data_IF_041850317072
#
_entry.id   IF_041850317072
#
_cell.length_a   1.000
_cell.length_b   1.000
_cell.length_c   1.000
_cell.angle_alpha   90.00
_cell.angle_beta   90.00
_cell.angle_gamma   90.00
#
_symmetry.space_group_name_H-M   'P 1'
#
loop_
_entity.id
_entity.type
_entity.pdbx_description
1 polymer ?
#
# COMPACT_ATOMS: atom_id res chain seq x y z
N UNK A 1 0.19 0.05 14.07
CA UNK A 1 0.25 -1.00 14.24
C UNK A 1 1.49 -1.33 14.21
N UNK A 2 1.57 -2.56 15.19
CA UNK A 2 3.06 -3.22 15.69
C UNK A 2 3.39 -3.91 14.15
N UNK A 3 4.99 -4.00 14.26
CA UNK A 3 5.54 -4.72 13.37
C UNK A 3 5.52 -6.00 13.48
N UNK A 4 5.18 -6.95 14.69
CA UNK A 4 4.75 -8.41 14.24
C UNK A 4 3.23 -9.00 13.89
N UNK A 5 2.65 -7.78 14.02
CA UNK A 5 1.00 -7.87 13.12
C UNK A 5 0.93 -7.36 12.00
N UNK A 6 2.04 -6.95 11.61
CA UNK A 6 2.06 -6.69 9.67
C UNK A 6 2.70 -8.25 9.25
N UNK A 7 3.33 -8.17 10.23
CA UNK A 7 4.19 -10.06 9.88
C UNK A 7 3.45 -11.15 9.93
N UNK A 8 2.80 -11.02 10.97
CA UNK A 8 1.16 -12.45 11.15
C UNK A 8 0.82 -12.20 10.33
N UNK A 9 0.37 -10.84 9.28
CA UNK A 9 -0.97 -10.52 8.40
C UNK A 9 -0.23 -11.13 6.97
N UNK A 10 1.21 -10.79 6.67
CA UNK A 10 2.11 -11.51 5.50
C UNK A 10 1.72 -12.87 5.31
N UNK A 11 2.15 -13.51 6.76
CA UNK A 11 2.50 -15.14 6.88
C UNK A 11 0.71 -15.54 6.61
N UNK A 12 0.07 -15.04 6.93
CA UNK A 12 -1.56 -15.41 7.07
C UNK A 12 -2.07 -15.47 5.56
N UNK A 13 -1.60 -14.48 4.91
CA UNK A 13 -2.00 -14.11 3.46
C UNK A 13 -0.97 -14.77 2.51
N UNK A 14 0.09 -15.24 2.86
CA UNK A 14 1.07 -15.88 1.66
C UNK A 14 1.68 -15.10 0.87
N UNK A 15 1.43 -13.65 1.18
CA UNK A 15 1.77 -12.64 0.31
C UNK A 15 2.33 -11.11 1.19
N UNK A 16 3.26 -10.13 0.32
CA UNK A 16 3.47 -9.20 1.21
C UNK A 16 2.25 -8.25 1.87
N UNK A 17 2.89 -7.45 2.71
CA UNK A 17 1.32 -6.44 3.43
C UNK A 17 2.42 -5.21 3.51
N UNK A 18 1.66 -4.47 3.04
CA UNK A 18 1.98 -2.76 3.53
C UNK A 18 1.57 -2.05 4.12
N UNK A 19 2.16 -0.84 4.86
CA UNK A 19 1.31 0.15 5.62
C UNK A 19 2.13 1.20 5.33
N UNK A 20 1.14 2.25 5.35
CA UNK A 20 1.81 4.13 5.36
C UNK A 20 2.15 4.27 7.07
N UNK A 21 3.48 5.11 6.74
CA UNK A 21 3.56 5.62 8.06
C UNK A 21 2.98 6.96 8.28
N UNK A 22 2.90 7.89 7.45
CA UNK A 22 2.23 8.95 7.70
C UNK A 22 0.54 9.36 6.91
N UNK A 23 -0.10 9.25 7.80
CA UNK A 23 -1.73 9.04 7.26
C UNK A 23 -2.26 10.54 6.20
N UNK A 24 -1.26 11.63 6.82
CA UNK A 24 -1.60 12.88 6.64
C UNK A 24 -1.23 12.76 4.96
N UNK A 25 0.10 12.54 4.77
CA UNK A 25 0.65 12.22 3.22
C UNK A 25 -0.22 11.10 2.22
N UNK A 26 0.15 10.30 3.08
CA UNK A 26 -0.83 9.27 2.36
C UNK A 26 -2.42 9.60 1.76
N UNK A 27 -3.15 10.36 2.18
CA UNK A 27 -4.38 10.60 2.50
C UNK A 27 -4.74 11.60 1.11
N UNK A 28 -3.23 12.55 1.01
CA UNK A 28 -3.39 13.34 -0.08
C UNK A 28 -2.91 13.11 -1.50
N UNK A 29 -2.18 12.06 -1.51
CA UNK A 29 -1.47 10.79 -2.18
C UNK A 29 -2.70 10.43 -2.67
N UNK A 30 -3.55 9.13 -2.27
CA UNK A 30 -4.29 8.69 -2.30
C UNK A 30 -5.69 9.38 -3.01
N UNK A 31 -6.02 10.57 -2.73
CA UNK A 31 -7.09 11.67 -3.19
C UNK A 31 -6.57 12.04 -4.63
N UNK A 32 -5.02 12.36 -4.54
CA UNK A 32 -4.56 12.67 -6.04
C UNK A 32 -4.77 11.28 -7.07
N UNK A 33 -4.33 10.50 -6.62
CA UNK A 33 -5.02 8.91 -7.89
C UNK A 33 -5.93 8.72 -7.98
N UNK A 34 -7.14 8.76 -6.78
CA UNK A 34 -8.02 8.74 -6.86
C UNK A 34 -9.00 9.66 -8.11
N UNK A 35 -8.16 10.43 -8.99
CA UNK A 35 -8.98 11.94 -9.70
C UNK A 35 -8.51 11.49 -11.15
N UNK A 36 -8.02 10.52 -11.36
CA UNK A 36 -7.81 9.07 -12.26
C UNK A 36 -9.40 8.14 -12.74
N UNK A 37 -10.43 8.42 -12.18
CA UNK A 37 -11.22 7.53 -11.72
C UNK A 37 -11.42 6.78 -11.53
N UNK A 38 -12.58 5.65 -11.72
CA UNK A 38 -12.73 4.43 -10.96
C UNK A 38 -11.96 3.10 -12.06
N UNK A 39 -11.74 2.16 -10.51
CA UNK A 39 -10.38 1.14 -11.04
C UNK A 39 -9.44 0.77 -10.37
N UNK A 40 -8.34 0.03 -10.55
CA UNK A 40 -7.51 -0.29 -9.90
C UNK A 40 -5.96 0.27 -10.55
N UNK A 41 -5.58 1.25 -9.61
CA UNK A 41 -4.21 2.17 -10.06
C UNK A 41 -3.04 1.41 -9.52
N UNK A 42 -2.14 1.06 -9.86
CA UNK A 42 -1.05 0.70 -9.32
C UNK A 42 -0.18 2.20 -10.09
N UNK A 43 0.62 2.62 -8.62
CA UNK A 43 1.46 3.92 -8.96
C UNK A 43 2.91 4.29 -8.80
N UNK A 44 3.80 4.49 -8.75
CA UNK A 44 5.25 5.03 -8.43
C UNK A 44 4.82 5.41 -7.18
N UNK A 45 5.02 5.02 -5.78
CA UNK A 45 5.14 5.92 -4.22
C UNK A 45 6.25 6.70 -4.96
N UNK A 46 5.96 8.27 -4.34
CA UNK A 46 6.20 9.14 -4.32
C UNK A 46 7.47 9.12 -3.65
N UNK A 47 8.67 9.64 -3.11
CA UNK A 47 9.55 9.60 -2.17
C UNK A 47 9.30 9.85 -0.85
N UNK A 48 8.80 11.62 -0.53
CA UNK A 48 8.09 12.03 0.22
C UNK A 48 7.11 11.14 1.07
N UNK A 49 6.13 9.80 0.38
CA UNK A 49 5.39 8.80 0.87
C UNK A 49 5.74 7.79 1.69
N UNK A 50 5.89 8.05 3.24
CA UNK A 50 6.52 6.74 3.87
C UNK A 50 5.79 6.05 3.84
N UNK A 51 6.39 4.50 3.35
CA UNK A 51 5.50 3.10 3.74
C UNK A 51 6.54 2.21 4.18
N UNK A 52 5.81 1.05 4.85
CA UNK A 52 6.91 -0.09 5.51
C UNK A 52 5.95 -1.44 4.80
N UNK A 53 6.74 -2.63 4.12
CA UNK A 53 5.95 -3.90 3.89
C UNK A 53 6.37 -5.00 5.02
N UNK A 54 6.06 -6.33 5.06
CA UNK A 54 6.91 -7.11 5.53
C UNK A 54 6.30 -8.37 4.37
N UNK A 55 7.55 -9.18 4.57
CA UNK A 55 7.11 -10.74 3.41
C UNK A 55 6.35 -11.56 4.21
N UNK A 56 5.88 -12.60 4.21
CA UNK A 56 5.83 -14.11 5.23
C UNK A 56 6.27 -14.23 6.04
N UNK A 57 7.66 -14.10 5.52
CA UNK A 57 9.28 -14.45 6.41
C UNK A 57 9.30 -13.60 7.09
N UNK A 58 9.15 -12.43 7.19
CA UNK A 58 9.30 -11.54 8.12
C UNK A 58 10.34 -10.96 7.76
N UNK A 59 11.14 -10.68 6.51
CA UNK A 59 11.90 -9.86 5.95
C UNK A 59 10.93 -8.58 5.91
N UNK A 60 11.39 -7.48 6.24
CA UNK A 60 11.03 -5.95 5.75
C UNK A 60 11.60 -5.12 4.32
N UNK A 61 10.93 -4.64 3.73
CA UNK A 61 10.78 -4.70 2.63
C UNK A 61 10.02 -3.33 2.44
N UNK A 62 10.80 -2.22 1.84
CA UNK A 62 10.76 -0.85 1.71
C UNK A 62 9.81 -0.73 0.23
N UNK A 63 8.28 0.23 0.59
CA UNK A 63 7.45 -0.13 -1.00
C UNK A 63 7.85 0.71 -1.57
N UNK A 64 8.00 0.83 -3.10
CA UNK A 64 8.05 1.43 -4.35
C UNK A 64 6.70 1.87 -5.04
N UNK A 65 5.38 1.17 -5.10
CA UNK A 65 4.64 1.12 -5.25
C UNK A 65 3.17 1.28 -4.39
N UNK A 66 2.16 1.80 -4.70
CA UNK A 66 1.38 1.66 -4.53
C UNK A 66 -0.01 1.46 -5.27
N UNK A 67 -0.90 0.35 -4.35
CA UNK A 67 -2.30 0.24 -5.52
C UNK A 67 -3.54 0.81 -4.62
N UNK A 68 -3.97 1.79 -5.08
CA UNK A 68 -5.24 2.37 -5.36
C UNK A 68 -6.58 1.90 -5.62
N UNK A 69 -7.36 1.64 -5.22
CA UNK A 69 -9.00 1.08 -5.51
C UNK A 69 -9.85 1.62 -5.49
N UNK A 70 -9.91 2.58 -6.56
CA UNK A 70 -11.43 3.36 -6.71
C UNK A 70 -12.77 2.98 -7.54
N UNK A 71 -13.82 3.15 -6.24
CA UNK A 71 -14.87 2.81 -6.88
C UNK A 71 -15.81 3.27 -7.66
N UNK A 72 -17.05 2.86 -8.77
CA UNK A 72 -17.59 4.15 -9.45
C UNK A 72 -18.21 4.99 -8.98
N UNK A 73 -18.12 5.34 -7.71
CA UNK A 73 -18.72 6.61 -6.89
C UNK A 73 -17.83 7.47 -6.31
N UNK A 74 -16.04 7.18 -7.12
CA UNK A 74 -15.30 7.95 -6.91
C UNK A 74 -14.33 7.94 -5.41
N UNK A 75 -15.30 7.09 -4.55
CA UNK A 75 -14.46 6.68 -3.11
C UNK A 75 -13.55 6.08 -3.28
N UNK A 76 -12.57 5.72 -2.38
CA UNK A 76 -11.21 4.98 -2.51
C UNK A 76 -11.97 3.40 -1.58
N UNK A 77 -11.88 2.51 -2.08
CA UNK A 77 -12.08 1.23 -1.22
C UNK A 77 -11.01 0.39 -0.55
N UNK A 78 -9.90 0.97 -0.84
CA UNK A 78 -8.69 0.39 -0.34
C UNK A 78 -7.22 0.80 -0.56
N UNK A 79 -6.34 0.88 -0.16
CA UNK A 79 -5.14 1.62 -0.69
C UNK A 79 -3.85 1.15 -0.04
N UNK A 80 -2.96 0.77 -0.39
CA UNK A 80 -1.48 0.09 0.52
C UNK A 80 -0.69 0.22 -0.55
N UNK A 81 0.77 0.50 -0.25
CA UNK A 81 2.32 0.05 -0.52
C UNK A 81 2.21 -0.72 -0.73
N UNK A 82 2.96 -1.08 -1.91
CA UNK A 82 3.64 -2.58 -2.19
C UNK A 82 5.52 -2.29 -2.74
N UNK A 83 6.24 -3.29 -2.61
CA UNK A 83 7.39 -3.29 -3.30
C UNK A 83 7.37 -4.27 -4.94
N UNK A 84 7.38 -3.71 -5.40
CA UNK A 84 7.17 -4.26 -6.54
C UNK A 84 7.88 -5.89 -7.29
N UNK A 85 9.14 -5.49 -6.93
CA UNK A 85 10.03 -6.97 -6.47
C UNK A 85 9.41 -7.56 -5.90
N UNK A 86 8.46 -7.72 -4.85
CA UNK A 86 7.54 -9.10 -4.53
C UNK A 86 6.05 -9.18 -5.12
N UNK A 87 6.07 -9.21 -5.83
CA UNK A 87 4.55 -9.37 -6.47
C UNK A 87 4.09 -10.47 -5.80
N UNK A 88 2.76 -9.79 -5.92
CA UNK A 88 1.38 -10.81 -4.58
C UNK A 88 1.01 -11.72 -5.84
#
# INVERSE_FOLDING_TARGET
MKPSQLIDRARNKGHQVGQYLDDNSAADFIASVAKKGPGVHDVPLPTNIKGRGYLPDGTEVVPDMARVVVKPDGSVRTSFPFNSSHTN
#
